data_IF_828479880387
#
_entry.id   IF_828479880387
#
_cell.length_a   1.000
_cell.length_b   1.000
_cell.length_c   1.000
_cell.angle_alpha   90.00
_cell.angle_beta   90.00
_cell.angle_gamma   90.00
#
_symmetry.space_group_name_H-M   'P 1'
#
loop_
_entity.id
_entity.type
_entity.pdbx_description
1 polymer ?
#
# COMPACT_ATOMS: atom_id res chain seq x y z
N UNK A 1 -1.45 -23.96 0.64
CA UNK A 1 -1.37 -23.09 1.32
C UNK A 1 -0.24 -22.36 0.94
N UNK A 2 -0.38 -21.39 0.02
CA UNK A 2 0.98 -20.84 -0.51
C UNK A 2 1.02 -19.63 0.61
N UNK A 3 2.26 -19.33 1.24
CA UNK A 3 2.55 -17.99 1.88
C UNK A 3 3.09 -17.23 1.17
N UNK A 4 2.25 -16.05 1.31
CA UNK A 4 1.95 -15.06 0.62
C UNK A 4 3.51 -13.93 1.01
N UNK A 5 3.82 -13.72 -0.53
CA UNK A 5 5.37 -13.30 -0.98
C UNK A 5 5.36 -11.89 -0.12
N UNK A 6 6.93 -11.95 0.52
CA UNK A 6 7.38 -10.94 1.14
C UNK A 6 6.80 -9.45 0.78
N UNK A 7 6.92 -9.71 -0.74
CA UNK A 7 6.21 -8.07 -1.21
C UNK A 7 4.56 -8.14 -0.89
N UNK A 8 4.02 -9.01 -0.96
CA UNK A 8 2.13 -8.75 -0.86
C UNK A 8 2.10 -8.15 0.50
N UNK A 9 2.94 -8.61 1.91
CA UNK A 9 2.98 -8.68 3.13
C UNK A 9 3.19 -6.79 2.92
N UNK A 10 4.18 -6.41 2.62
CA UNK A 10 4.94 -5.15 2.40
C UNK A 10 3.88 -4.41 1.79
N UNK A 11 3.70 -4.42 0.71
CA UNK A 11 1.93 -3.52 0.18
C UNK A 11 1.10 -3.65 1.00
N UNK A 12 0.40 -4.40 1.52
CA UNK A 12 -0.76 -4.82 2.70
C UNK A 12 -0.10 -3.89 3.39
N UNK A 13 0.91 -3.57 4.10
CA UNK A 13 1.25 -2.38 5.13
C UNK A 13 1.11 -1.17 4.78
N UNK A 14 1.53 -0.96 3.27
CA UNK A 14 1.72 0.39 2.72
C UNK A 14 0.07 0.58 2.74
N UNK A 15 -0.80 0.25 1.97
CA UNK A 15 -2.29 0.23 1.76
C UNK A 15 -2.73 0.59 3.08
N UNK A 16 -2.64 -0.11 4.16
CA UNK A 16 -3.20 0.53 5.53
C UNK A 16 -2.44 1.55 5.92
N UNK A 17 -1.82 1.79 5.79
CA UNK A 17 -0.91 3.03 6.40
C UNK A 17 -1.16 4.69 5.46
N UNK A 18 -1.60 3.90 4.29
CA UNK A 18 -2.01 5.25 3.26
C UNK A 18 -3.22 5.82 3.46
N UNK A 19 -4.16 3.99 3.90
CA UNK A 19 -5.22 4.47 4.66
C UNK A 19 -5.73 5.26 5.83
N UNK A 20 -4.50 4.69 7.13
CA UNK A 20 -4.64 5.19 8.64
C UNK A 20 -4.19 7.14 8.30
N UNK A 21 -3.45 7.28 7.41
CA UNK A 21 -3.20 8.51 6.95
C UNK A 21 -4.08 9.31 6.28
N UNK A 22 -5.31 9.03 6.37
CA UNK A 22 -6.34 9.73 5.50
C UNK A 22 -6.73 9.77 4.31
N UNK A 23 -6.24 8.79 3.48
CA UNK A 23 -5.81 9.06 1.73
C UNK A 23 -7.07 7.82 1.12
N UNK A 24 -7.58 9.10 0.34
CA UNK A 24 -8.57 8.33 -0.44
C UNK A 24 -8.37 7.20 -1.65
N UNK A 25 -7.65 6.27 -1.12
CA UNK A 25 -7.16 4.86 -1.74
C UNK A 25 -8.29 3.90 -1.73
N UNK A 26 -8.65 3.43 -3.17
CA UNK A 26 -9.83 3.10 -3.06
C UNK A 26 -8.79 1.70 -4.25
N UNK A 27 -10.07 0.47 -3.66
CA UNK A 27 -9.34 -1.08 -4.36
C UNK A 27 -10.25 -1.45 -4.93
N UNK A 28 -9.64 -2.11 -5.99
CA UNK A 28 -10.80 -2.43 -7.23
C UNK A 28 -10.18 -3.96 -7.63
N UNK A 29 -11.18 -5.00 -7.45
CA UNK A 29 -11.01 -6.40 -8.01
C UNK A 29 -11.54 -6.72 -9.30
N UNK A 30 -10.56 -6.43 -10.25
CA UNK A 30 -11.20 -6.16 -12.04
C UNK A 30 -10.84 -8.01 -12.47
N UNK A 31 -11.28 -8.85 -12.75
CA UNK A 31 -10.84 -10.33 -13.08
C UNK A 31 -9.75 -10.89 -12.61
N UNK A 32 -9.72 -10.82 -11.15
CA UNK A 32 -8.57 -11.50 -10.29
C UNK A 32 -7.15 -10.66 -10.28
N UNK A 33 -7.24 -9.46 -10.71
CA UNK A 33 -6.47 -7.89 -10.40
C UNK A 33 -6.59 -6.79 -9.69
N UNK A 34 -5.86 -7.23 -8.79
CA UNK A 34 -6.18 -5.59 -7.85
C UNK A 34 -5.64 -4.32 -8.49
N UNK A 35 -6.38 -2.98 -8.90
CA UNK A 35 -6.01 -2.13 -9.10
C UNK A 35 -6.29 -1.05 -8.05
N UNK A 36 -5.52 0.15 -7.64
CA UNK A 36 -5.30 1.00 -6.79
C UNK A 36 -5.65 2.26 -7.24
N UNK A 37 -6.49 2.62 -6.61
CA UNK A 37 -7.54 4.02 -7.38
C UNK A 37 -6.89 5.55 -6.44
N UNK A 38 -5.92 6.24 -6.49
CA UNK A 38 -5.68 7.67 -6.00
C UNK A 38 -6.08 8.84 -6.32
N UNK A 39 -7.70 9.61 -5.81
CA UNK A 39 -8.35 10.67 -6.57
C UNK A 39 -8.51 10.34 -7.66
N UNK A 40 -8.99 9.34 -8.19
CA UNK A 40 -9.10 8.98 -9.94
C UNK A 40 -7.96 9.04 -10.75
N UNK A 41 -6.83 8.89 -10.04
CA UNK A 41 -5.99 7.98 -10.92
C UNK A 41 -5.29 6.61 -10.27
N UNK A 42 -5.31 6.01 -11.18
CA UNK A 42 -4.90 4.45 -11.10
C UNK A 42 -3.18 4.65 -10.97
N UNK A 43 -3.17 3.92 -9.76
CA UNK A 43 -1.37 3.89 -8.78
C UNK A 43 -0.87 2.02 -9.22
N UNK A 44 0.41 2.27 -9.68
CA UNK A 44 1.42 1.04 -9.41
C UNK A 44 1.45 0.31 -7.82
N UNK A 45 1.82 -0.64 -7.81
CA UNK A 45 2.25 -1.20 -6.43
C UNK A 45 3.21 -0.26 -6.26
N UNK A 46 4.20 -0.13 -7.00
CA UNK A 46 5.78 0.37 -6.45
C UNK A 46 5.33 2.06 -6.25
N UNK A 47 4.09 2.56 -6.42
CA UNK A 47 4.12 3.87 -6.29
C UNK A 47 3.25 3.94 -5.20
N UNK A 48 2.36 2.67 -4.41
CA UNK A 48 1.75 2.74 -3.33
C UNK A 48 2.64 2.76 -2.13
N UNK A 49 3.49 1.39 -2.34
CA UNK A 49 4.87 1.44 -1.71
C UNK A 49 5.60 2.76 -1.42
N UNK A 50 5.94 3.34 -2.37
CA UNK A 50 7.06 4.89 -2.73
C UNK A 50 6.41 5.89 -1.66
N UNK A 51 5.10 5.95 -1.85
CA UNK A 51 3.96 6.73 -1.43
C UNK A 51 4.06 6.74 -0.10
N UNK A 52 3.93 5.82 0.50
CA UNK A 52 3.66 5.18 2.35
C UNK A 52 5.25 5.33 3.12
N UNK A 53 5.82 5.17 2.23
CA UNK A 53 7.25 5.51 2.52
C UNK A 53 8.20 6.37 2.55
N UNK A 54 7.77 7.31 1.75
CA UNK A 54 7.45 8.97 1.39
C UNK A 54 6.87 9.41 2.90
N UNK A 55 5.51 9.06 3.37
CA UNK A 55 4.90 9.57 4.28
C UNK A 55 5.12 9.16 5.32
N UNK A 56 6.49 8.26 5.82
CA UNK A 56 7.04 7.24 6.78
C UNK A 56 6.44 6.15 6.95
N UNK A 57 6.15 5.18 6.68
CA UNK A 57 5.96 3.96 6.89
C UNK A 57 7.28 3.12 7.11
N UNK A 58 8.35 3.81 6.87
CA UNK A 58 9.42 3.00 7.42
C UNK A 58 10.31 3.81 8.47
N UNK A 59 10.05 4.71 8.92
CA UNK A 59 10.18 5.50 9.82
C UNK A 59 9.97 5.30 11.24
N UNK A 60 9.22 4.41 11.61
CA UNK A 60 8.94 3.97 13.03
C UNK A 60 10.71 3.23 12.92
N UNK A 61 11.70 3.99 13.38
CA UNK A 61 12.60 3.77 14.40
C UNK A 61 11.83 3.02 15.87
N UNK A 62 11.76 1.90 16.23
CA UNK A 62 11.71 2.11 17.55
C UNK A 62 12.97 2.62 18.11
N UNK A 63 11.90 3.83 18.88
CA UNK A 63 12.73 4.85 20.10
C UNK A 63 13.52 3.81 20.86
N UNK A 64 14.80 3.41 21.14
CA UNK A 64 15.62 2.86 22.50
C UNK A 64 16.20 3.55 22.54
#
# INVERSE_FOLDING_TARGET
MTEPAPLDMFLSNAIRFLIAEGLPLEIVDEGGRQRYILEGKELTTEQIIAGASLLGMGNHRPLN
#
